data_IF_274897298250
#
_entry.id   IF_274897298250
#
_cell.length_a   1.000
_cell.length_b   1.000
_cell.length_c   1.000
_cell.angle_alpha   90.00
_cell.angle_beta   90.00
_cell.angle_gamma   90.00
#
_symmetry.space_group_name_H-M   'P 1'
#
loop_
_entity.id
_entity.type
_entity.pdbx_description
1 polymer ?
#
# COMPACT_ATOMS: atom_id res chain seq x y z
N UNK A 1 23.46 40.47 -16.06
CA UNK A 1 22.64 40.19 -16.47
C UNK A 1 22.06 38.94 -15.31
N UNK A 2 20.55 39.00 -14.89
CA UNK A 2 19.85 37.75 -14.37
C UNK A 2 19.56 36.50 -14.69
N UNK A 3 19.52 35.61 -14.61
CA UNK A 3 19.08 34.41 -15.54
C UNK A 3 18.05 34.28 -15.10
N UNK A 4 17.01 34.56 -15.84
CA UNK A 4 15.49 34.41 -15.66
C UNK A 4 15.42 32.88 -15.45
N UNK A 5 15.21 32.53 -14.05
CA UNK A 5 14.60 30.90 -14.08
C UNK A 5 13.07 30.37 -14.46
N UNK A 6 12.95 29.74 -15.25
CA UNK A 6 12.21 28.96 -15.89
C UNK A 6 11.12 28.53 -14.95
N UNK A 7 10.67 28.93 -14.26
CA UNK A 7 9.50 28.58 -13.41
C UNK A 7 8.89 27.66 -14.00
N UNK A 8 8.97 26.38 -14.24
CA UNK A 8 7.76 25.07 -14.84
C UNK A 8 6.85 25.99 -14.65
N UNK A 9 6.17 25.25 -15.59
CA UNK A 9 5.07 25.07 -15.93
C UNK A 9 4.00 24.69 -14.39
N UNK A 10 3.31 25.80 -13.72
CA UNK A 10 2.07 25.54 -12.41
C UNK A 10 0.98 24.78 -13.81
N UNK A 11 0.86 23.56 -13.38
CA UNK A 11 -0.18 22.79 -14.19
C UNK A 11 -1.34 23.65 -14.30
N UNK A 12 -2.51 23.74 -15.06
CA UNK A 12 -3.34 24.51 -15.48
C UNK A 12 -4.78 24.15 -14.19
N UNK A 13 -5.18 25.41 -13.30
CA UNK A 13 -6.12 25.14 -12.46
C UNK A 13 -7.61 25.25 -13.71
N UNK A 14 -7.92 23.67 -14.20
CA UNK A 14 -8.94 23.69 -14.57
C UNK A 14 -9.88 23.04 -14.04
N UNK A 15 -10.53 23.21 -12.65
CA UNK A 15 -11.98 23.21 -12.67
C UNK A 15 -12.67 22.12 -13.12
N UNK A 16 -13.05 21.63 -11.35
CA UNK A 16 -14.45 20.69 -11.78
C UNK A 16 -13.89 18.81 -10.77
N UNK A 17 -12.55 18.61 -9.99
CA UNK A 17 -12.59 17.78 -9.80
C UNK A 17 -11.46 17.93 -8.56
N UNK A 18 -11.91 18.04 -7.62
CA UNK A 18 -10.86 17.74 -6.45
C UNK A 18 -10.56 16.07 -6.39
N UNK A 19 -10.79 15.27 -7.61
CA UNK A 19 -10.72 14.10 -7.68
C UNK A 19 -9.18 13.39 -7.34
N UNK A 20 -9.11 13.43 -6.15
CA UNK A 20 -8.24 12.28 -5.90
C UNK A 20 -8.00 11.19 -6.46
N UNK A 21 -7.28 11.04 -7.44
CA UNK A 21 -6.49 10.02 -8.07
C UNK A 21 -6.03 8.58 -7.04
N UNK A 22 -7.14 7.85 -6.87
CA UNK A 22 -6.67 6.53 -5.77
C UNK A 22 -5.75 5.49 -6.70
N UNK A 23 -5.52 5.90 -7.61
CA UNK A 23 -4.19 5.16 -9.03
C UNK A 23 -3.26 5.54 -8.17
N UNK A 24 -3.01 7.02 -7.70
CA UNK A 24 -1.54 7.45 -7.34
C UNK A 24 -1.13 6.83 -5.85
N UNK A 25 -2.28 6.34 -5.12
CA UNK A 25 -2.30 5.28 -4.15
C UNK A 25 -1.22 4.09 -4.30
N UNK A 26 -2.00 3.42 -5.41
CA UNK A 26 -1.49 2.15 -6.18
C UNK A 26 0.08 1.67 -6.19
N UNK A 27 0.34 0.94 -5.32
CA UNK A 27 1.85 1.00 -5.59
C UNK A 27 2.26 -0.14 -6.31
N UNK A 28 1.09 -1.29 -7.14
CA UNK A 28 1.63 -2.47 -7.20
C UNK A 28 0.09 -2.90 -7.80
N UNK A 29 0.16 -3.93 -8.85
CA UNK A 29 -1.57 -4.38 -9.40
C UNK A 29 -1.99 -5.34 -8.18
N UNK A 30 -1.74 -5.11 -6.94
CA UNK A 30 -2.41 -5.27 -5.78
C UNK A 30 -3.89 -4.70 -5.77
N UNK A 31 -4.69 -5.03 -4.81
CA UNK A 31 -6.16 -4.75 -4.48
C UNK A 31 -5.05 -3.11 -3.32
N UNK A 32 -5.38 -2.00 -3.73
CA UNK A 32 -5.24 -1.06 -2.23
C UNK A 32 -5.31 -1.53 -0.95
N UNK A 33 -6.37 -2.01 -0.56
CA UNK A 33 -6.71 -2.58 0.87
C UNK A 33 -5.96 -3.94 0.70
N UNK A 34 -5.21 -4.17 1.79
CA UNK A 34 -4.56 -5.52 1.94
C UNK A 34 -5.46 -6.64 2.61
N UNK A 35 -6.62 -5.81 3.24
CA UNK A 35 -7.70 -7.00 3.86
C UNK A 35 -8.50 -7.76 2.72
N UNK A 36 -8.19 -7.02 1.67
CA UNK A 36 -9.37 -8.08 0.17
C UNK A 36 -8.07 -8.65 -0.40
N UNK A 37 -7.13 -8.73 0.08
CA UNK A 37 -5.95 -9.82 -0.47
C UNK A 37 -6.40 -10.78 -0.71
N UNK A 38 -6.64 -12.12 -1.42
CA UNK A 38 -7.00 -13.48 -1.82
C UNK A 38 -5.18 -13.99 -1.48
N UNK A 39 -5.23 -15.03 -1.01
CA UNK A 39 -4.20 -16.02 -0.99
C UNK A 39 -3.09 -15.92 -2.03
N UNK A 40 -3.62 -15.68 -3.42
CA UNK A 40 -2.54 -15.55 -4.27
C UNK A 40 -2.00 -14.46 -4.27
N UNK A 41 -2.58 -13.23 -4.17
CA UNK A 41 -2.07 -11.60 -4.43
C UNK A 41 -1.24 -11.77 -2.66
N UNK A 42 -1.12 -12.13 -1.67
CA UNK A 42 -1.03 -12.23 -0.69
C UNK A 42 0.72 -12.76 -0.91
N UNK A 43 0.51 -13.81 -1.47
CA UNK A 43 1.94 -15.01 -2.08
C UNK A 43 2.72 -14.24 -3.20
N UNK A 44 1.83 -13.40 -4.13
CA UNK A 44 2.72 -12.74 -5.02
C UNK A 44 3.29 -11.60 -4.49
N UNK A 45 2.53 -10.47 -3.24
CA UNK A 45 2.87 -9.57 -2.21
C UNK A 45 4.19 -10.06 -1.92
N UNK A 46 4.40 -11.73 -1.04
CA UNK A 46 5.66 -11.35 -0.87
C UNK A 46 6.95 -11.96 -1.18
N UNK A 47 6.50 -12.72 -2.43
CA UNK A 47 7.55 -12.88 -3.11
C UNK A 47 8.01 -11.67 -3.90
N UNK A 48 7.55 -10.99 -4.12
CA UNK A 48 8.05 -9.04 -5.05
C UNK A 48 8.73 -8.58 -3.50
N UNK A 49 8.60 -9.09 -2.48
CA UNK A 49 9.67 -8.22 -1.53
C UNK A 49 10.75 -9.27 -0.83
N UNK A 50 11.03 -10.32 -1.75
CA UNK A 50 12.26 -11.56 -1.39
C UNK A 50 11.85 -12.24 -0.29
N UNK A 51 10.47 -12.20 0.20
CA UNK A 51 10.06 -13.65 0.71
C UNK A 51 10.06 -15.34 0.44
N UNK A 52 9.36 -16.00 0.50
CA UNK A 52 8.98 -17.21 0.05
C UNK A 52 7.02 -17.53 0.53
N UNK A 53 6.22 -16.88 -0.47
CA UNK A 53 5.37 -17.25 -0.56
C UNK A 53 4.41 -18.71 0.10
N UNK A 54 5.40 -19.94 0.14
CA UNK A 54 4.48 -20.93 1.33
C UNK A 54 4.89 -21.00 2.37
N UNK A 55 5.83 -19.76 2.93
CA UNK A 55 6.07 -19.44 4.43
C UNK A 55 4.27 -18.41 4.87
N UNK A 56 3.73 -18.22 3.91
CA UNK A 56 2.32 -17.13 4.29
C UNK A 56 1.05 -17.92 3.22
N UNK A 57 0.88 -19.60 3.65
CA UNK A 57 -0.39 -19.68 2.89
C UNK A 57 -1.96 -19.78 3.40
N UNK A 58 -1.85 -17.82 3.11
CA UNK A 58 -3.49 -17.40 3.79
C UNK A 58 -2.89 -16.19 3.21
N UNK A 59 -4.55 -15.18 3.15
CA UNK A 59 -4.88 -14.42 2.88
C UNK A 59 -4.76 -12.58 3.60
N UNK A 60 -5.31 -11.78 2.98
CA UNK A 60 -4.51 -10.44 3.92
C UNK A 60 -5.24 -10.57 5.23
N UNK A 61 -6.34 -11.00 5.33
CA UNK A 61 -6.93 -11.10 6.31
C UNK A 61 -6.36 -11.87 7.79
N UNK A 62 -5.79 -12.83 7.71
CA UNK A 62 -5.01 -13.58 8.17
C UNK A 62 -4.01 -13.12 8.45
N UNK A 63 -3.32 -12.24 7.34
CA UNK A 63 -1.90 -11.53 7.35
C UNK A 63 -2.09 -10.02 8.69
N UNK A 64 -3.35 -9.95 8.68
CA UNK A 64 -3.81 -8.65 9.75
C UNK A 64 -3.72 -9.09 11.41
N UNK A 65 -3.72 -10.38 11.43
CA UNK A 65 -3.53 -11.10 12.68
C UNK A 65 -2.12 -11.23 13.06
N UNK A 66 -1.41 -11.00 12.19
CA UNK A 66 0.05 -11.71 12.58
C UNK A 66 1.37 -10.53 13.17
N UNK A 67 1.90 -10.54 14.12
CA UNK A 67 2.73 -10.04 14.87
C UNK A 67 4.16 -9.90 14.20
N UNK A 68 4.72 -8.43 13.98
CA UNK A 68 5.79 -8.86 13.76
C UNK A 68 6.65 -10.01 13.89
N UNK A 69 7.13 -10.56 15.31
CA UNK A 69 7.48 -11.78 15.77
C UNK A 69 7.14 -13.09 14.38
N UNK A 70 6.05 -12.98 14.19
CA UNK A 70 5.37 -14.27 13.59
C UNK A 70 5.74 -13.88 12.06
N UNK A 71 5.78 -12.98 11.31
CA UNK A 71 6.90 -12.74 10.15
C UNK A 71 8.16 -12.98 10.18
N UNK A 72 8.96 -12.64 11.24
CA UNK A 72 10.43 -12.91 11.46
C UNK A 72 10.79 -14.25 11.78
N UNK A 73 9.71 -15.18 12.57
CA UNK A 73 9.87 -16.25 12.54
C UNK A 73 9.49 -17.40 11.19
N UNK A 74 8.82 -16.96 10.27
CA UNK A 74 8.60 -17.52 8.85
C UNK A 74 9.43 -17.12 8.05
N UNK A 75 10.30 -15.66 8.19
CA UNK A 75 11.25 -15.53 7.25
C UNK A 75 12.32 -14.48 8.34
N UNK A 76 13.28 -14.82 8.52
CA UNK A 76 14.16 -14.73 9.24
C UNK A 76 14.64 -13.71 8.08
N UNK A 77 15.11 -13.23 7.31
CA UNK A 77 15.68 -12.10 6.58
C UNK A 77 14.71 -11.33 6.02
N UNK A 78 13.78 -11.20 5.85
CA UNK A 78 12.90 -10.02 5.20
C UNK A 78 11.86 -9.83 5.66
N UNK A 79 11.33 -10.49 7.04
CA UNK A 79 10.08 -11.03 7.77
C UNK A 79 9.99 -8.96 8.18
N UNK A 80 10.83 -8.82 8.61
CA UNK A 80 10.85 -7.32 8.97
C UNK A 80 9.96 -6.51 7.89
N UNK A 81 11.15 -6.11 7.02
CA UNK A 81 10.75 -5.32 5.58
C UNK A 81 9.24 -5.90 5.21
N UNK A 82 8.85 -6.66 5.25
CA UNK A 82 7.93 -7.57 4.97
C UNK A 82 6.34 -6.96 5.57
N UNK A 83 6.46 -7.22 7.10
CA UNK A 83 5.82 -6.92 8.00
C UNK A 83 5.47 -5.27 7.92
N UNK A 84 6.32 -4.34 7.97
CA UNK A 84 6.50 -2.91 7.85
C UNK A 84 5.85 -2.68 6.59
N UNK A 85 6.39 -3.32 5.52
CA UNK A 85 5.32 -2.68 4.20
C UNK A 85 3.83 -3.23 4.19
N UNK A 86 3.38 -4.53 4.78
CA UNK A 86 2.66 -4.63 4.89
C UNK A 86 1.22 -3.69 6.01
N UNK A 87 1.82 -3.42 7.06
CA UNK A 87 1.45 -2.36 8.20
C UNK A 87 0.99 -0.64 7.06
N UNK A 88 2.29 -0.33 6.18
CA UNK A 88 2.24 0.93 5.64
C UNK A 88 1.03 0.54 4.53
N UNK A 89 0.89 -0.42 3.91
CA UNK A 89 -0.52 -0.59 3.14
C UNK A 89 -2.14 -0.74 4.11
N UNK A 90 -1.67 -1.38 5.17
CA UNK A 90 -3.02 -1.39 5.79
C UNK A 90 -3.56 0.08 6.53
N UNK A 91 -2.54 0.71 7.48
CA UNK A 91 -2.37 2.16 7.12
C UNK A 91 -3.25 3.30 6.38
N UNK A 92 -2.57 3.01 4.85
CA UNK A 92 -3.22 3.99 4.25
C UNK A 92 -4.82 3.46 3.84
N UNK A 93 -4.89 2.25 3.39
CA UNK A 93 -6.08 1.69 3.41
C UNK A 93 -6.99 2.44 4.51
N UNK A 94 -7.02 1.93 5.72
CA UNK A 94 -7.55 2.34 7.05
C UNK A 94 -7.78 3.99 7.40
N UNK A 95 -7.15 4.86 6.73
CA UNK A 95 -7.44 6.14 6.78
C UNK A 95 -7.74 6.36 5.45
N UNK A 96 -7.76 5.72 4.83
CA UNK A 96 -8.67 6.41 3.35
C UNK A 96 -10.52 5.86 3.55
N UNK A 97 -10.24 4.84 4.35
CA UNK A 97 -11.53 4.05 4.52
C UNK A 97 -12.46 5.38 5.28
N UNK A 98 -11.58 5.47 6.53
CA UNK A 98 -11.94 6.67 7.42
C UNK A 98 -12.27 8.30 6.55
N UNK A 99 -11.76 8.29 6.31
CA UNK A 99 -11.85 9.61 5.56
C UNK A 99 -13.27 9.76 4.11
N UNK A 100 -13.02 8.80 3.74
CA UNK A 100 -14.57 8.09 2.34
C UNK A 100 -15.56 7.96 3.79
N UNK A 101 -15.50 7.38 4.78
CA UNK A 101 -16.90 7.55 5.74
C UNK A 101 -17.04 8.84 6.37
N UNK A 102 -16.26 9.56 6.21
CA UNK A 102 -16.58 11.43 6.94
C UNK A 102 -16.97 12.22 5.89
N UNK A 103 -16.67 11.98 4.50
CA UNK A 103 -17.33 12.53 3.53
C UNK A 103 -18.54 11.96 2.74
N UNK A 104 -19.26 10.67 3.85
CA UNK A 104 -20.33 10.14 3.12
C UNK A 104 -21.40 10.56 4.28
N UNK A 105 -20.70 11.31 5.21
CA UNK A 105 -22.09 12.29 6.16
C UNK A 105 -22.09 13.70 5.84
#
# INVERSE_FOLDING_TARGET
MPTQARCDRVPPASCDTWGVDLRALQEDDLPLDPRRWSRLEAGRWVSVRGGRPERFPMNGKALCLMTMDMFRAREPEHGLNIYQDFRRRLGKALALQELLEKLSK
#
